data_IF_820627559977
#
_entry.id   IF_820627559977
#
_cell.length_a   1.000
_cell.length_b   1.000
_cell.length_c   1.000
_cell.angle_alpha   90.00
_cell.angle_beta   90.00
_cell.angle_gamma   90.00
#
_symmetry.space_group_name_H-M   'P 1'
#
loop_
_entity.id
_entity.type
_entity.pdbx_description
1 polymer ?
#
# COMPACT_ATOMS: atom_id res chain seq x y z
N UNK A 1 13.00 10.73 -16.52
CA UNK A 1 12.38 10.00 -15.32
C UNK A 1 10.99 10.04 -16.05
N UNK A 2 10.39 8.92 -16.17
CA UNK A 2 9.16 8.58 -16.29
C UNK A 2 8.08 8.55 -15.07
N UNK A 3 7.10 9.57 -15.63
CA UNK A 3 5.70 9.20 -14.32
C UNK A 3 4.46 8.82 -15.08
N UNK A 4 4.26 7.72 -13.84
CA UNK A 4 2.69 7.19 -14.19
C UNK A 4 1.70 7.56 -13.15
N UNK A 5 0.69 7.96 -13.24
CA UNK A 5 -0.75 7.52 -11.93
C UNK A 5 -1.10 6.35 -12.20
N UNK A 6 -0.88 5.82 -11.10
CA UNK A 6 -1.73 4.74 -11.04
C UNK A 6 -2.97 4.60 -9.90
N UNK A 7 -4.84 4.86 -10.43
CA UNK A 7 -5.88 4.89 -9.85
C UNK A 7 -5.76 3.56 -9.14
N UNK A 8 -6.12 3.80 -7.83
CA UNK A 8 -6.16 2.12 -7.11
C UNK A 8 -7.35 2.81 -6.34
N UNK A 9 -8.98 1.64 -6.45
CA UNK A 9 -9.68 1.82 -5.89
C UNK A 9 -10.25 0.98 -4.61
N UNK A 10 -10.19 1.60 -3.46
CA UNK A 10 -9.98 0.16 -2.47
C UNK A 10 -11.77 0.71 -1.77
N UNK A 11 -12.42 -1.10 -1.27
CA UNK A 11 -13.73 -1.00 -0.94
C UNK A 11 -13.78 -1.28 0.69
N UNK A 12 -12.99 -1.54 0.88
CA UNK A 12 -12.59 -2.01 2.81
C UNK A 12 -11.16 -1.22 3.25
N UNK A 13 -11.97 -0.42 4.88
CA UNK A 13 -11.25 0.56 5.66
C UNK A 13 -9.40 0.09 5.68
N UNK A 14 -8.89 -1.37 6.00
CA UNK A 14 -7.31 -2.27 5.25
C UNK A 14 -7.71 -3.35 4.07
N UNK A 15 -6.75 -3.07 3.28
CA UNK A 15 -7.06 -3.76 2.02
C UNK A 15 -5.51 -3.92 1.42
N UNK A 16 -5.03 -4.94 1.00
CA UNK A 16 -4.51 -5.27 0.07
C UNK A 16 -4.62 -5.65 -1.49
N UNK A 17 -4.66 -3.76 -2.19
CA UNK A 17 -4.71 -4.35 -3.30
C UNK A 17 -3.41 -4.84 -4.59
N UNK A 18 -3.60 -5.67 -5.67
CA UNK A 18 -2.26 -5.67 -6.24
C UNK A 18 -2.30 -4.94 -7.31
N UNK A 19 -1.47 -4.04 -7.65
CA UNK A 19 -0.89 -3.28 -8.21
C UNK A 19 0.12 -3.49 -9.49
N UNK A 20 0.21 -4.75 -9.41
CA UNK A 20 1.52 -5.51 -10.09
C UNK A 20 1.42 -5.41 -11.54
N UNK A 21 0.26 -5.51 -12.26
CA UNK A 21 -0.01 -5.90 -13.71
C UNK A 21 0.04 -3.62 -14.23
N UNK A 22 -0.58 -3.25 -13.58
CA UNK A 22 -0.69 -1.96 -13.66
C UNK A 22 0.83 -1.09 -13.53
N UNK A 23 1.87 -1.88 -12.56
CA UNK A 23 3.29 -1.47 -12.90
C UNK A 23 4.17 -2.01 -13.71
N UNK A 24 4.01 -3.20 -14.18
CA UNK A 24 4.56 -3.98 -15.44
C UNK A 24 4.19 -2.64 -16.63
N UNK A 25 3.08 -2.54 -16.65
CA UNK A 25 2.69 -1.98 -17.94
C UNK A 25 3.12 -0.67 -18.23
N UNK A 26 3.28 0.11 -17.08
CA UNK A 26 4.07 1.28 -16.44
C UNK A 26 5.63 1.38 -17.52
N UNK A 27 5.92 0.25 -17.11
CA UNK A 27 7.35 0.16 -16.78
C UNK A 27 7.45 -0.16 -18.94
N UNK A 28 6.69 -1.21 -19.17
CA UNK A 28 6.88 -1.70 -20.33
C UNK A 28 7.05 -0.89 -21.22
N UNK A 29 5.76 0.73 -20.87
CA UNK A 29 5.50 1.94 -22.18
C UNK A 29 6.69 2.90 -22.21
N UNK A 30 7.47 2.61 -20.29
CA UNK A 30 8.67 3.00 -20.42
C UNK A 30 10.09 3.15 -21.39
N UNK A 31 9.58 1.70 -22.16
CA UNK A 31 11.08 1.38 -22.67
C UNK A 31 12.58 1.34 -22.30
N UNK A 32 12.52 0.87 -21.35
CA UNK A 32 13.70 1.08 -20.47
C UNK A 32 14.13 -0.55 -20.00
N UNK A 33 15.83 -0.63 -20.84
CA UNK A 33 16.08 -2.27 -20.38
C UNK A 33 16.81 -2.43 -19.19
N UNK A 34 17.13 -1.31 -18.81
CA UNK A 34 17.72 -1.38 -17.46
C UNK A 34 17.77 -0.03 -16.17
N UNK A 35 17.06 0.28 -15.28
CA UNK A 35 16.29 1.06 -14.83
C UNK A 35 16.11 0.57 -13.46
N UNK A 36 16.04 2.30 -12.20
CA UNK A 36 14.85 1.76 -11.43
C UNK A 36 13.43 2.25 -11.49
N UNK A 37 12.56 1.06 -10.89
CA UNK A 37 11.50 1.26 -10.68
C UNK A 37 11.01 2.21 -9.26
N UNK A 38 10.61 3.29 -8.81
CA UNK A 38 9.90 4.14 -7.44
C UNK A 38 8.72 3.65 -7.95
N UNK A 39 7.73 2.89 -6.98
CA UNK A 39 6.48 2.92 -6.10
C UNK A 39 6.34 3.74 -5.40
N UNK A 40 5.56 4.75 -5.65
CA UNK A 40 5.24 5.38 -4.05
C UNK A 40 4.13 5.84 -3.80
N UNK A 41 2.79 5.97 -3.01
CA UNK A 41 2.02 6.48 -2.16
C UNK A 41 1.52 7.99 -2.42
N UNK A 42 1.04 8.65 -2.82
CA UNK A 42 1.07 10.43 -2.75
C UNK A 42 -0.15 10.45 -1.69
N UNK A 43 -0.80 9.18 -1.18
CA UNK A 43 -1.46 9.95 0.35
C UNK A 43 -0.49 9.06 1.69
N UNK A 44 -1.20 9.95 2.72
CA UNK A 44 -0.48 9.65 4.02
C UNK A 44 -0.69 8.40 4.66
N UNK A 45 -1.87 7.94 4.27
CA UNK A 45 -2.78 7.26 4.55
C UNK A 45 -3.11 5.88 3.83
N UNK A 46 -1.70 5.63 2.65
CA UNK A 46 -1.61 4.31 2.03
C UNK A 46 -0.20 4.13 1.77
N UNK A 47 0.04 3.07 1.63
CA UNK A 47 1.14 2.29 1.79
C UNK A 47 1.41 1.62 0.70
N UNK A 48 3.15 1.39 0.34
CA UNK A 48 3.54 0.20 -1.12
C UNK A 48 4.00 -0.64 -0.29
N UNK A 49 3.77 -1.68 -0.62
CA UNK A 49 4.82 -3.20 -0.35
C UNK A 49 4.76 -4.23 -0.89
N UNK A 50 5.60 -5.19 -0.77
CA UNK A 50 5.94 -6.40 -1.85
C UNK A 50 5.92 -7.66 -1.15
N UNK A 51 4.99 -8.55 -1.30
CA UNK A 51 4.37 -9.48 -0.88
C UNK A 51 4.10 -10.55 -1.34
N UNK A 52 3.54 -11.77 -1.12
CA UNK A 52 2.83 -13.00 -1.70
C UNK A 52 1.21 -12.28 -2.71
N UNK A 53 1.14 -12.35 -3.54
CA UNK A 53 0.14 -12.28 -4.62
C UNK A 53 -0.46 -13.01 -5.30
N UNK A 54 0.25 -14.63 -5.45
CA UNK A 54 -0.29 -15.79 -5.96
C UNK A 54 -1.66 -16.32 -5.08
N UNK A 55 -1.29 -16.43 -4.02
CA UNK A 55 -2.64 -16.92 -2.66
C UNK A 55 -3.15 -15.38 -2.47
N UNK A 56 -4.56 -15.72 -2.64
CA UNK A 56 -5.78 -14.71 -2.05
C UNK A 56 -5.46 -14.37 -1.03
N UNK A 57 -5.35 -15.45 -0.04
CA UNK A 57 -5.33 -15.44 1.09
C UNK A 57 -4.04 -15.08 2.00
N UNK A 58 -3.82 -15.26 1.46
CA UNK A 58 -2.40 -14.09 2.27
C UNK A 58 -2.42 -12.25 2.19
N UNK A 59 -2.99 -11.75 1.45
CA UNK A 59 -3.75 -10.23 1.38
C UNK A 59 -4.64 -10.02 2.30
N UNK A 60 -5.51 -11.38 2.51
CA UNK A 60 -6.78 -10.93 3.35
C UNK A 60 -6.42 -11.21 4.80
N UNK A 61 -4.97 -12.43 5.35
CA UNK A 61 -4.88 -12.42 6.45
C UNK A 61 -4.14 -11.04 6.85
N UNK A 62 -3.51 -10.41 5.90
CA UNK A 62 -2.72 -9.73 6.73
C UNK A 62 -3.46 -8.14 6.70
N UNK A 63 -4.57 -7.89 5.68
CA UNK A 63 -5.59 -6.64 6.27
C UNK A 63 -6.68 -7.45 7.58
N UNK A 64 -6.56 -8.84 7.92
CA UNK A 64 -7.16 -8.79 9.21
C UNK A 64 -6.35 -8.45 10.12
N UNK A 65 -5.24 -8.89 10.12
CA UNK A 65 -3.84 -8.81 11.53
C UNK A 65 -3.55 -7.68 11.46
N UNK A 66 -3.99 -6.57 10.30
CA UNK A 66 -3.65 -4.86 10.72
C UNK A 66 -4.99 -4.38 11.64
N UNK A 67 -6.11 -4.80 11.15
CA UNK A 67 -7.28 -4.94 12.09
C UNK A 67 -6.74 -5.26 13.82
N UNK A 68 -6.64 -6.99 13.54
CA UNK A 68 -6.60 -7.11 15.16
C UNK A 68 -5.75 -6.43 15.65
N UNK A 69 -4.56 -5.79 15.14
CA UNK A 69 -3.26 -5.18 15.55
C UNK A 69 -3.85 -3.83 16.36
N UNK A 70 -4.27 -3.35 15.26
CA UNK A 70 -5.24 -2.03 15.67
C UNK A 70 -5.72 -2.04 17.18
N UNK A 71 -7.04 -2.96 16.87
CA UNK A 71 -7.87 -3.10 17.82
C UNK A 71 -6.81 -3.82 19.49
N UNK A 72 -5.74 -4.09 19.38
CA UNK A 72 -5.12 -4.71 20.52
C UNK A 72 -4.53 -3.73 21.12
N UNK A 73 -4.27 -2.58 20.25
CA UNK A 73 -3.11 -1.10 20.84
C UNK A 73 -4.01 -0.65 22.20
N UNK A 74 -4.05 -0.35 23.53
CA UNK A 74 -3.57 0.68 24.13
C UNK A 74 -3.77 1.97 23.97
N UNK A 75 -4.13 2.48 22.96
CA UNK A 75 -3.51 3.90 22.70
C UNK A 75 -4.46 4.51 22.12
N UNK A 76 -5.09 5.60 22.76
CA UNK A 76 -6.32 6.88 22.14
C UNK A 76 -5.14 7.39 21.36
N UNK A 77 -5.95 7.91 19.92
CA UNK A 77 -5.74 8.62 18.93
C UNK A 77 -6.22 9.83 18.42
N UNK A 78 -5.34 10.96 19.33
CA UNK A 78 -6.28 12.44 19.59
C UNK A 78 -6.58 13.12 18.03
N UNK A 79 -6.26 12.34 17.14
CA UNK A 79 -6.48 13.26 15.81
C UNK A 79 -7.95 12.91 15.56
N UNK A 80 -8.38 14.32 15.30
CA UNK A 80 -10.21 14.73 15.25
C UNK A 80 -10.27 13.82 13.96
N UNK A 81 -9.84 13.57 12.43
CA UNK A 81 -10.11 13.26 11.57
C UNK A 81 -10.59 11.35 11.75
N UNK A 82 -9.65 10.68 12.54
CA UNK A 82 -10.64 9.47 13.00
C UNK A 82 -9.25 8.07 11.97
N UNK A 83 -8.39 9.23 11.19
CA UNK A 83 -7.47 8.23 10.45
C UNK A 83 -6.17 7.91 10.78
N UNK A 84 -5.47 7.95 12.43
CA UNK A 84 -4.28 8.21 12.78
C UNK A 84 -4.15 6.61 12.92
N UNK A 85 -4.84 6.03 12.55
CA UNK A 85 -4.56 4.36 12.52
C UNK A 85 -3.99 3.82 11.44
N UNK A 86 -4.49 4.58 9.99
CA UNK A 86 -4.01 4.66 8.80
C UNK A 86 -2.52 5.24 8.54
N UNK A 87 -1.92 6.36 9.23
CA UNK A 87 -0.71 6.92 9.43
C UNK A 87 0.08 6.20 9.71
N UNK A 88 -0.16 5.36 10.89
CA UNK A 88 0.81 4.55 11.71
C UNK A 88 0.94 3.07 10.68
N UNK A 89 0.01 2.57 10.34
CA UNK A 89 -0.15 1.84 9.30
C UNK A 89 1.23 2.26 8.17
N UNK A 90 0.51 3.04 7.64
CA UNK A 90 1.73 3.48 6.24
C UNK A 90 3.61 3.77 6.86
N UNK A 91 3.41 4.37 7.85
CA UNK A 91 5.03 4.65 8.33
C UNK A 91 5.35 3.08 8.79
N UNK A 92 4.79 1.70 9.08
CA UNK A 92 5.12 0.61 9.39
C UNK A 92 5.20 0.09 7.91
N UNK A 93 4.46 0.02 7.10
CA UNK A 93 4.88 -0.37 5.82
C UNK A 93 6.03 0.13 4.19
N UNK A 94 5.73 1.88 4.65
CA UNK A 94 6.16 2.36 4.11
C UNK A 94 5.50 2.52 3.37
N UNK A 95 5.97 4.15 2.47
CA UNK A 95 5.13 4.93 1.34
C UNK A 95 5.50 4.59 0.18
N UNK A 96 6.85 4.11 0.15
CA UNK A 96 7.31 4.04 -0.84
C UNK A 96 8.16 2.79 -1.48
N UNK A 97 7.91 1.89 -2.41
CA UNK A 97 9.19 0.68 -2.48
C UNK A 97 10.25 1.17 -3.99
N UNK A 98 11.57 0.75 -4.07
CA UNK A 98 12.27 0.65 -5.07
C UNK A 98 13.08 -0.44 -5.86
#
# INVERSE_FOLDING_TARGET
MKVTDIPVETHERYELVSITDEVKRAVRDAGSDESICIVSSTHTTAAVTVNEDYDRDVPRDLAAACRAFLGALDVSFEHAEGNSDSHLLTSLFGQSQT
#
